data_IF_342539462308
#
_entry.id   IF_342539462308
#
_cell.length_a   1.000
_cell.length_b   1.000
_cell.length_c   1.000
_cell.angle_alpha   90.00
_cell.angle_beta   90.00
_cell.angle_gamma   90.00
#
_symmetry.space_group_name_H-M   'P 1'
#
loop_
_entity.id
_entity.type
_entity.pdbx_description
1 polymer ?
#
# COMPACT_ATOMS: atom_id res chain seq x y z
N UNK A 1 -1.47 -7.32 37.42
CA UNK A 1 -1.40 -7.42 36.16
C UNK A 1 0.27 -6.70 36.12
N UNK A 2 1.19 -7.25 34.99
CA UNK A 2 2.68 -6.72 34.72
C UNK A 2 1.97 -6.05 33.92
N UNK A 3 2.79 -4.49 34.30
CA UNK A 3 2.93 -3.86 33.19
C UNK A 3 3.18 -4.29 31.26
N UNK A 4 3.64 -5.24 31.50
CA UNK A 4 4.00 -6.58 29.76
C UNK A 4 2.93 -6.90 29.77
N UNK A 5 1.78 -7.19 30.35
CA UNK A 5 0.48 -8.16 30.22
C UNK A 5 0.17 -6.86 29.52
N UNK A 6 -0.10 -5.98 30.02
CA UNK A 6 -1.24 -4.56 29.30
C UNK A 6 -0.23 -4.48 27.97
N UNK A 7 0.99 -3.98 27.51
CA UNK A 7 1.63 -3.69 26.48
C UNK A 7 1.32 -4.60 25.46
N UNK A 8 0.89 -6.10 25.80
CA UNK A 8 1.12 -7.25 24.83
C UNK A 8 -0.56 -7.19 24.23
N UNK A 9 -1.50 -6.55 24.92
CA UNK A 9 -2.86 -6.53 25.08
C UNK A 9 -2.89 -5.84 23.78
N UNK A 10 -2.21 -4.54 23.80
CA UNK A 10 -2.51 -3.28 22.80
C UNK A 10 -1.48 -3.28 21.30
N UNK A 11 -0.94 -4.85 21.71
CA UNK A 11 0.09 -4.73 20.10
C UNK A 11 -0.96 -4.86 18.51
N UNK A 12 -0.77 -4.52 18.43
CA UNK A 12 -0.83 -4.59 16.37
C UNK A 12 -0.13 -5.71 15.91
N UNK A 13 -1.19 -6.71 16.02
CA UNK A 13 -0.35 -8.00 15.42
C UNK A 13 -1.07 -8.18 13.86
N UNK A 14 -0.65 -8.82 12.88
CA UNK A 14 -1.27 -8.91 11.21
C UNK A 14 -2.03 -7.58 10.93
N UNK A 15 -2.38 -8.12 9.56
CA UNK A 15 -3.16 -7.16 9.00
C UNK A 15 -4.56 -7.99 8.39
N UNK A 16 -5.64 -8.19 8.85
CA UNK A 16 -6.98 -8.71 7.51
C UNK A 16 -7.31 -8.03 6.77
N UNK A 17 -7.43 -6.80 7.00
CA UNK A 17 -8.28 -5.80 6.16
C UNK A 17 -7.37 -4.59 5.96
N UNK A 18 -7.06 -4.26 4.50
CA UNK A 18 -6.91 -3.05 4.28
C UNK A 18 -7.44 -2.18 3.40
N UNK A 19 -7.95 -0.80 3.48
CA UNK A 19 -8.75 0.30 2.66
C UNK A 19 -7.84 1.80 2.15
N UNK A 20 -8.53 2.10 1.16
CA UNK A 20 -7.89 3.19 0.56
C UNK A 20 -8.76 4.02 0.61
N UNK A 21 -8.39 5.19 1.42
CA UNK A 21 -9.38 6.25 0.62
C UNK A 21 -8.75 7.01 -0.41
N UNK A 22 -9.64 7.56 -1.23
CA UNK A 22 -8.97 7.87 -2.58
C UNK A 22 -9.00 9.42 -2.15
N UNK A 23 -7.93 10.13 -2.13
CA UNK A 23 -7.24 11.72 -2.27
C UNK A 23 -7.30 11.84 -0.58
N UNK A 24 -6.78 10.95 0.20
CA UNK A 24 -6.82 10.71 1.60
C UNK A 24 -7.70 11.18 3.05
N UNK A 25 -7.44 10.88 3.89
CA UNK A 25 -8.51 10.67 4.93
C UNK A 25 -8.90 12.71 4.99
N UNK A 26 -9.89 12.64 5.49
CA UNK A 26 -10.19 14.50 5.77
C UNK A 26 -9.83 14.41 7.42
N UNK A 27 -9.82 15.29 8.36
CA UNK A 27 -9.48 16.35 9.35
C UNK A 27 -10.00 15.06 10.61
N UNK A 28 -9.41 14.68 11.40
CA UNK A 28 -10.00 13.57 12.23
C UNK A 28 -9.94 12.62 11.79
N UNK A 29 -9.75 11.97 10.84
CA UNK A 29 -9.46 10.45 9.82
C UNK A 29 -11.08 10.32 9.65
N UNK A 30 -11.83 11.21 9.45
CA UNK A 30 -12.93 11.27 8.59
C UNK A 30 -13.09 10.95 7.13
N UNK A 31 -14.25 10.02 6.69
CA UNK A 31 -14.50 9.29 5.39
C UNK A 31 -15.04 9.87 5.25
N UNK A 32 -16.33 10.67 5.49
CA UNK A 32 -17.33 11.27 4.82
C UNK A 32 -17.13 12.11 3.63
N UNK A 33 -18.03 11.82 2.51
CA UNK A 33 -17.37 12.27 0.96
C UNK A 33 -16.27 11.67 0.26
N UNK A 34 -16.04 10.38 0.97
CA UNK A 34 -15.10 9.67 0.28
C UNK A 34 -15.16 8.48 -0.38
N UNK A 35 -14.84 8.06 -1.49
CA UNK A 35 -14.22 6.84 -1.65
C UNK A 35 -13.22 5.67 -1.00
N UNK A 36 -14.12 4.78 -0.62
CA UNK A 36 -13.14 3.87 0.00
C UNK A 36 -13.69 2.61 -0.42
N UNK A 37 -12.16 2.15 -0.59
CA UNK A 37 -12.04 0.65 -1.90
C UNK A 37 -10.70 -0.45 -0.46
N UNK A 38 -11.91 -0.93 -0.13
CA UNK A 38 -10.77 -2.14 0.36
C UNK A 38 -10.31 -3.31 -0.82
N UNK A 39 -9.27 -3.53 -0.19
CA UNK A 39 -7.65 -3.79 -1.31
C UNK A 39 -7.16 -5.56 -0.58
N UNK A 40 -7.45 -6.45 -1.62
CA UNK A 40 -6.76 -7.39 -0.64
C UNK A 40 -5.09 -7.40 -1.03
N UNK A 41 -4.75 -7.96 0.44
CA UNK A 41 -3.57 -8.00 0.96
C UNK A 41 -3.18 -9.27 1.06
N UNK A 42 -1.51 -9.39 0.52
CA UNK A 42 -0.72 -10.56 0.53
C UNK A 42 -0.61 -10.86 2.38
N UNK A 43 -0.89 -12.01 2.54
CA UNK A 43 -0.76 -12.28 4.58
C UNK A 43 0.91 -12.17 4.70
N UNK A 44 1.90 -12.71 3.85
CA UNK A 44 2.66 -11.96 4.21
C UNK A 44 4.09 -10.86 3.30
N UNK A 45 4.48 -9.94 4.06
CA UNK A 45 5.28 -8.70 3.41
C UNK A 45 4.19 -7.92 2.53
N UNK A 46 2.50 -8.47 2.30
CA UNK A 46 1.65 -7.13 1.68
C UNK A 46 1.66 -5.69 2.07
N UNK A 47 2.10 -5.37 3.31
CA UNK A 47 2.08 -4.05 3.60
C UNK A 47 3.03 -3.86 5.03
N UNK A 48 4.19 -3.04 4.22
CA UNK A 48 5.29 -2.59 5.25
C UNK A 48 5.35 -1.05 4.84
N UNK A 49 5.50 -0.65 6.50
CA UNK A 49 5.08 0.96 6.99
C UNK A 49 7.03 0.85 7.08
N UNK A 50 7.91 1.90 7.05
CA UNK A 50 8.80 1.77 7.73
C UNK A 50 9.05 3.69 7.85
N UNK A 51 9.04 3.79 9.37
CA UNK A 51 9.10 5.75 9.71
C UNK A 51 10.70 6.00 9.02
N UNK A 52 11.28 5.70 8.94
CA UNK A 52 12.89 5.63 8.41
C UNK A 52 13.51 6.47 9.73
N UNK A 53 15.04 5.85 9.65
CA UNK A 53 16.36 5.91 10.68
C UNK A 53 16.69 7.21 10.70
N UNK A 54 16.34 7.94 12.17
CA UNK A 54 17.28 8.80 11.44
C UNK A 54 18.46 9.59 10.93
N UNK A 55 19.03 10.47 10.22
CA UNK A 55 20.09 10.41 9.81
C UNK A 55 20.81 11.49 11.50
N UNK A 56 22.00 10.99 11.34
CA UNK A 56 23.07 11.85 12.89
C UNK A 56 24.27 12.10 12.42
N UNK A 57 24.55 13.36 12.34
CA UNK A 57 25.48 13.84 11.93
C UNK A 57 26.39 14.54 12.64
N UNK A 58 27.95 14.20 12.95
CA UNK A 58 28.51 14.23 14.14
C UNK A 58 29.35 14.85 13.60
N UNK A 59 29.60 16.27 14.53
CA UNK A 59 30.87 17.13 14.07
C UNK A 59 31.52 16.99 15.05
N UNK A 60 33.24 16.65 14.68
CA UNK A 60 34.08 16.70 15.70
C UNK A 60 35.08 17.71 15.67
N UNK A 61 35.81 17.87 16.70
CA UNK A 61 36.87 18.74 16.91
C UNK A 61 38.15 18.32 17.16
N UNK A 62 38.90 19.07 16.86
CA UNK A 62 40.66 18.28 16.72
C UNK A 62 40.92 18.70 18.71
N UNK A 63 41.21 17.20 18.99
CA UNK A 63 42.18 17.59 20.66
C UNK A 63 40.85 17.64 21.84
N UNK A 64 39.02 17.17 21.25
CA UNK A 64 37.73 16.77 22.07
C UNK A 64 38.03 15.27 21.63
N UNK A 65 37.99 14.21 22.91
CA UNK A 65 37.45 13.12 22.79
C UNK A 65 35.52 13.41 22.40
N UNK A 66 35.57 12.54 21.34
CA UNK A 66 33.83 12.15 21.38
C UNK A 66 33.33 13.57 20.42
N UNK A 67 31.93 13.76 20.10
CA UNK A 67 31.25 14.83 19.01
C UNK A 67 31.45 15.95 19.67
N UNK A 68 31.59 17.07 19.29
CA UNK A 68 31.33 18.23 20.12
C UNK A 68 29.82 18.63 19.63
N UNK A 69 29.57 18.50 18.44
CA UNK A 69 28.09 18.35 18.55
C UNK A 69 27.67 17.55 17.38
N UNK A 70 26.17 17.23 17.62
CA UNK A 70 25.38 16.31 16.43
C UNK A 70 24.03 17.22 16.26
N UNK A 71 23.77 17.02 14.77
CA UNK A 71 22.45 17.07 14.01
C UNK A 71 21.56 16.16 14.02
N UNK A 72 20.72 16.09 14.28
CA UNK A 72 19.49 14.42 13.83
C UNK A 72 18.50 15.23 12.59
N UNK A 73 18.66 14.61 11.95
CA UNK A 73 17.07 14.81 10.54
C UNK A 73 16.73 13.35 11.00
N UNK A 74 15.04 13.71 10.39
CA UNK A 74 14.07 12.79 10.18
C UNK A 74 14.73 11.62 9.46
N UNK A 75 14.57 10.40 9.29
CA UNK A 75 14.83 9.57 8.29
C UNK A 75 13.65 9.96 7.41
N UNK A 76 13.56 9.07 6.15
CA UNK A 76 12.32 9.34 4.62
C UNK A 76 11.44 8.07 5.04
N UNK A 77 10.45 7.97 5.21
CA UNK A 77 9.21 6.99 5.53
C UNK A 77 9.61 6.43 4.20
N UNK A 78 8.98 5.15 4.27
CA UNK A 78 8.72 4.63 3.12
C UNK A 78 7.75 3.04 3.24
N UNK A 79 7.07 3.35 2.31
CA UNK A 79 5.91 2.37 1.85
C UNK A 79 5.45 1.58 1.25
N UNK A 80 5.26 0.29 1.30
CA UNK A 80 5.46 -0.44 0.39
C UNK A 80 4.46 -1.73 0.47
N UNK A 81 3.46 -2.25 -0.52
CA UNK A 81 2.16 -2.75 -0.68
C UNK A 81 2.45 -3.57 -1.49
N UNK A 82 2.02 -5.00 -1.70
CA UNK A 82 2.30 -5.98 -2.50
C UNK A 82 0.45 -6.74 -2.40
N UNK A 83 -0.39 -6.36 -3.69
CA UNK A 83 -1.91 -6.36 -4.01
C UNK A 83 -1.72 -7.63 -4.70
N UNK A 84 -2.17 -8.79 -4.26
CA UNK A 84 -2.17 -10.39 -5.47
C UNK A 84 -3.24 -10.27 -6.34
N UNK A 85 -3.36 -9.19 -6.84
CA UNK A 85 -4.88 -9.39 -7.90
C UNK A 85 -4.17 -8.12 -8.62
N UNK A 86 -5.35 -8.50 -9.97
CA UNK A 86 -5.40 -7.47 -11.06
C UNK A 86 -6.05 -7.71 -11.54
N UNK A 87 -7.39 -6.51 -11.21
CA UNK A 87 -8.51 -6.59 -11.54
C UNK A 87 -8.80 -5.06 -12.36
N UNK A 88 -9.96 -4.64 -12.42
CA UNK A 88 -10.71 -3.28 -12.84
C UNK A 88 -10.62 -2.34 -11.98
N UNK A 89 -11.17 -2.70 -10.77
CA UNK A 89 -10.98 -2.28 -9.40
C UNK A 89 -10.00 -1.66 -8.44
N UNK A 90 -9.25 -2.72 -8.50
CA UNK A 90 -8.18 -2.72 -7.94
C UNK A 90 -7.18 -1.87 -8.63
N UNK A 91 -7.26 -1.62 -10.03
CA UNK A 91 -6.24 -1.27 -11.13
C UNK A 91 -6.60 0.43 -10.87
N UNK A 92 -7.85 0.47 -10.97
CA UNK A 92 -8.20 1.75 -11.01
C UNK A 92 -8.04 2.69 -9.68
N UNK A 93 -8.25 2.03 -8.64
CA UNK A 93 -7.83 2.04 -6.88
C UNK A 93 -6.51 2.58 -6.86
N UNK A 94 -5.16 1.79 -7.48
CA UNK A 94 -4.01 1.80 -7.63
C UNK A 94 -3.54 2.92 -8.45
N UNK A 95 -4.78 3.52 -9.15
CA UNK A 95 -4.11 5.07 -10.11
C UNK A 95 -3.57 4.47 -11.47
N UNK A 96 -3.45 3.07 -11.96
CA UNK A 96 -3.95 2.66 -13.15
C UNK A 96 -4.42 4.39 -14.01
N UNK A 97 -4.11 4.40 -14.99
CA UNK A 97 -4.78 5.87 -15.76
C UNK A 97 -5.69 4.76 -17.03
N UNK A 98 -6.67 5.24 -17.43
CA UNK A 98 -7.66 4.64 -18.68
C UNK A 98 -7.46 3.27 -18.36
N UNK A 99 -7.74 2.77 -17.86
CA UNK A 99 -8.49 1.53 -17.17
C UNK A 99 -9.94 1.30 -17.81
N UNK A 100 -9.90 0.48 -18.72
CA UNK A 100 -11.28 -0.38 -19.64
C UNK A 100 -11.52 -1.63 -19.76
N UNK A 101 -12.50 -1.94 -19.43
CA UNK A 101 -13.19 -3.08 -19.47
C UNK A 101 -13.28 -3.60 -20.79
N UNK A 102 -12.95 -4.77 -21.37
CA UNK A 102 -12.85 -5.57 -22.50
C UNK A 102 -13.60 -6.90 -22.71
N UNK A 103 -14.90 -6.86 -23.75
CA UNK A 103 -15.60 -7.68 -23.90
C UNK A 103 -14.67 -9.07 -24.36
N UNK A 104 -14.58 -10.36 -24.59
CA UNK A 104 -14.73 -10.95 -25.56
C UNK A 104 -14.35 -10.75 -27.30
N UNK A 105 -15.47 -10.05 -27.41
CA UNK A 105 -15.82 -9.12 -28.73
C UNK A 105 -14.93 -8.33 -29.48
N UNK A 106 -14.06 -8.00 -28.19
CA UNK A 106 -13.43 -6.40 -28.70
C UNK A 106 -11.98 -7.29 -28.51
N UNK A 107 -11.40 -8.21 -27.78
CA UNK A 107 -10.25 -8.85 -27.90
C UNK A 107 -10.20 -9.64 -29.16
N UNK A 108 -9.28 -9.56 -30.13
CA UNK A 108 -9.06 -10.28 -31.32
C UNK A 108 -8.83 -11.36 -30.96
N UNK A 109 -8.68 -12.52 -30.22
CA UNK A 109 -7.82 -13.54 -29.68
C UNK A 109 -7.26 -14.52 -30.78
N UNK A 110 -7.69 -14.24 -31.91
CA UNK A 110 -6.77 -14.86 -32.84
C UNK A 110 -5.90 -13.94 -33.37
N UNK A 111 -5.64 -12.80 -32.74
CA UNK A 111 -4.41 -12.63 -33.11
C UNK A 111 -3.34 -12.64 -31.83
N UNK A 112 -3.46 -12.94 -30.62
CA UNK A 112 -2.58 -13.04 -29.48
C UNK A 112 -1.54 -14.16 -29.30
N UNK A 113 -2.63 -15.13 -30.18
CA UNK A 113 -1.90 -16.87 -30.32
C UNK A 113 -2.07 -17.24 -31.08
N UNK A 114 -1.39 -17.24 -32.09
CA UNK A 114 -1.30 -17.51 -33.71
C UNK A 114 -0.72 -18.85 -33.46
N UNK A 115 -1.57 -20.14 -33.52
CA UNK A 115 -1.00 -21.65 -33.78
C UNK A 115 0.51 -21.68 -33.27
N UNK A 116 0.25 -21.98 -32.06
CA UNK A 116 1.34 -22.92 -31.02
C UNK A 116 0.68 -24.21 -31.72
N UNK A 117 1.49 -24.92 -31.64
CA UNK A 117 1.02 -26.76 -31.75
C UNK A 117 0.40 -26.63 -30.66
N UNK A 118 -0.88 -27.37 -30.77
CA UNK A 118 -1.61 -28.04 -29.71
C UNK A 118 -2.11 -26.92 -28.81
N UNK A 119 -2.01 -25.70 -28.66
CA UNK A 119 -2.32 -24.92 -28.04
C UNK A 119 -3.73 -23.39 -28.63
N UNK A 120 -4.96 -23.70 -27.88
CA UNK A 120 -5.62 -22.47 -28.31
C UNK A 120 -6.10 -21.65 -26.95
N UNK A 121 -5.79 -20.15 -27.12
CA UNK A 121 -6.66 -19.23 -25.89
C UNK A 121 -7.38 -18.36 -26.15
N UNK A 122 -8.81 -18.74 -25.76
CA UNK A 122 -10.09 -17.51 -26.08
C UNK A 122 -9.75 -16.95 -25.35
N UNK A 123 -9.58 -15.03 -25.15
CA UNK A 123 -9.64 -14.83 -23.96
C UNK A 123 -11.22 -14.36 -24.29
N UNK A 124 -12.16 -14.73 -22.73
CA UNK A 124 -13.18 -14.09 -22.68
C UNK A 124 -13.81 -12.93 -21.88
N UNK A 125 -12.82 -12.26 -21.15
CA UNK A 125 -12.72 -10.84 -21.24
C UNK A 125 -11.49 -10.43 -20.69
N UNK A 126 -11.34 -9.09 -20.35
CA UNK A 126 -9.83 -8.41 -20.04
C UNK A 126 -10.17 -7.04 -19.93
N UNK A 127 -8.82 -6.37 -19.48
CA UNK A 127 -8.57 -5.15 -18.86
C UNK A 127 -7.69 -4.20 -19.70
N UNK A 128 -7.89 -2.91 -20.46
CA UNK A 128 -6.83 -2.07 -21.18
C UNK A 128 -6.18 -1.40 -20.40
N UNK A 129 -5.08 -0.73 -20.19
CA UNK A 129 -4.71 0.44 -19.41
C UNK A 129 -3.46 0.76 -19.90
N UNK A 130 -3.43 2.41 -19.03
CA UNK A 130 -2.30 2.91 -19.82
C UNK A 130 -0.72 2.05 -19.09
N UNK A 131 0.28 2.24 -20.10
CA UNK A 131 1.56 2.33 -19.36
C UNK A 131 2.49 3.14 -18.64
N UNK A 132 2.18 4.48 -18.67
CA UNK A 132 2.31 5.25 -18.43
C UNK A 132 1.55 5.55 -16.83
N UNK A 133 2.11 5.57 -15.91
CA UNK A 133 1.41 5.59 -14.17
C UNK A 133 2.23 6.86 -13.39
N UNK A 134 0.87 7.22 -12.73
CA UNK A 134 1.28 8.47 -12.03
C UNK A 134 1.45 8.36 -10.81
N UNK A 135 1.95 8.92 -10.01
CA UNK A 135 1.49 9.25 -8.69
C UNK A 135 0.53 9.67 -8.32
N UNK A 136 -0.40 8.86 -7.31
CA UNK A 136 -1.73 8.87 -6.61
C UNK A 136 -1.52 9.46 -5.38
N UNK A 137 -2.73 10.17 -4.84
CA UNK A 137 -2.26 9.52 -3.33
C UNK A 137 -4.18 9.38 -2.74
N UNK A 138 -3.69 8.79 -1.73
CA UNK A 138 -4.18 7.73 -0.69
C UNK A 138 -4.40 8.34 0.78
N UNK A 139 -5.20 8.07 1.95
CA UNK A 139 -5.29 7.50 2.97
C UNK A 139 -5.28 5.88 2.52
N UNK A 140 -4.26 5.50 4.09
CA UNK A 140 -4.38 3.84 4.62
C UNK A 140 -4.48 3.67 5.76
N UNK A 141 -6.07 2.50 5.88
CA UNK A 141 -6.18 1.97 7.05
C UNK A 141 -6.09 0.45 6.66
N UNK A 142 -5.34 0.46 7.71
CA UNK A 142 -5.24 -1.25 8.11
C UNK A 142 -6.09 -2.10 9.17
N UNK A 143 -6.72 -2.56 9.32
CA UNK A 143 -7.30 -3.43 10.50
C UNK A 143 -6.31 -4.41 10.94
N UNK A 144 -6.26 -4.35 12.03
CA UNK A 144 -5.37 -5.80 12.70
C UNK A 144 -6.29 -7.26 12.31
N UNK A 145 -5.84 -8.34 12.91
CA UNK A 145 -6.12 -9.50 12.46
C UNK A 145 -7.88 -10.08 13.75
N UNK A 146 -7.50 -9.57 14.97
CA UNK A 146 -8.18 -9.24 16.02
C UNK A 146 -9.29 -8.23 15.62
N UNK A 147 -9.53 -7.68 14.51
CA UNK A 147 -10.66 -6.32 14.50
C UNK A 147 -10.71 -5.57 15.49
N UNK A 148 -9.31 -5.21 16.24
CA UNK A 148 -9.68 -4.70 17.40
C UNK A 148 -8.64 -3.20 17.15
N UNK A 149 -8.16 -2.76 16.41
CA UNK A 149 -7.27 -1.98 16.08
C UNK A 149 -7.21 -1.45 14.67
N UNK A 150 -6.86 -0.55 14.58
CA UNK A 150 -7.19 -0.11 13.15
C UNK A 150 -5.58 1.10 13.44
N UNK A 151 -4.98 0.66 12.01
CA UNK A 151 -3.38 1.53 12.29
C UNK A 151 -3.78 2.80 11.11
N UNK A 152 -3.92 4.21 10.69
CA UNK A 152 -4.35 4.92 9.40
C UNK A 152 -3.05 5.85 9.34
N UNK A 153 -2.75 6.16 8.16
CA UNK A 153 -2.02 6.88 7.55
C UNK A 153 -2.82 8.25 6.93
N UNK A 154 -2.67 9.39 7.25
CA UNK A 154 -3.78 10.39 6.39
C UNK A 154 -4.01 10.39 5.28
N UNK A 155 -2.81 10.58 4.87
CA UNK A 155 -2.03 10.73 3.20
C UNK A 155 -0.93 10.57 2.98
N UNK A 156 -1.20 9.22 1.79
CA UNK A 156 0.18 9.14 1.22
C UNK A 156 0.08 9.28 -0.15
N UNK A 157 1.30 9.43 -0.80
CA UNK A 157 1.57 9.41 -2.43
C UNK A 157 3.07 8.22 -2.46
N UNK A 158 1.67 7.51 -3.82
CA UNK A 158 2.17 6.30 -4.01
C UNK A 158 1.95 6.42 -5.43
N UNK A 159 2.94 5.02 -5.78
CA UNK A 159 3.59 4.99 -7.41
C UNK A 159 2.83 3.81 -7.38
N UNK A 160 2.61 3.11 -8.36
CA UNK A 160 2.04 1.45 -9.02
C UNK A 160 3.34 1.06 -9.75
N UNK A 161 3.16 0.08 -9.81
CA UNK A 161 4.03 -0.92 -10.92
C UNK A 161 3.54 -2.47 -10.97
N UNK A 162 3.26 -3.32 -11.74
CA UNK A 162 2.92 -4.73 -12.12
C UNK A 162 4.04 -5.30 -12.09
N UNK A 163 3.79 -6.16 -11.07
CA UNK A 163 4.95 -7.22 -11.15
C UNK A 163 4.47 -8.39 -11.69
N UNK A 164 4.61 -8.91 -12.47
CA UNK A 164 4.83 -9.99 -13.40
C UNK A 164 6.15 -11.03 -12.93
N UNK A 165 6.15 -12.25 -12.36
CA UNK A 165 7.46 -13.25 -12.24
C UNK A 165 7.24 -14.29 -12.73
N UNK A 166 7.42 -14.62 -13.23
CA UNK A 166 7.63 -15.96 -14.34
C UNK A 166 8.42 -17.33 -13.45
N UNK A 167 9.70 -16.62 -12.49
CA UNK A 167 10.48 -18.05 -11.90
C UNK A 167 9.71 -18.39 -10.98
N UNK A 168 8.96 -17.45 -10.35
CA UNK A 168 8.15 -18.02 -9.13
C UNK A 168 6.73 -18.18 -9.21
N UNK A 169 6.77 -19.76 -9.41
CA UNK A 169 5.25 -20.08 -9.81
C UNK A 169 4.24 -20.07 -8.35
N UNK A 170 4.97 -19.63 -7.46
CA UNK A 170 4.01 -19.63 -6.36
C UNK A 170 3.23 -18.14 -6.03
N UNK A 171 3.68 -17.21 -6.89
CA UNK A 171 3.39 -15.87 -6.86
C UNK A 171 2.55 -15.37 -8.00
N UNK A 172 1.60 -15.09 -7.84
CA UNK A 172 0.07 -14.42 -8.63
C UNK A 172 1.30 -12.76 -8.98
N UNK A 173 0.47 -12.67 -10.45
CA UNK A 173 0.59 -11.60 -10.61
C UNK A 173 -0.16 -10.57 -9.67
N UNK A 174 0.24 -9.66 -9.37
CA UNK A 174 0.28 -8.38 -8.41
C UNK A 174 0.64 -7.15 -8.92
N UNK A 175 0.27 -5.81 -8.11
CA UNK A 175 0.49 -4.65 -8.01
C UNK A 175 1.36 -4.63 -7.02
N UNK A 176 2.36 -4.08 -7.08
CA UNK A 176 3.62 -3.21 -5.77
C UNK A 176 3.56 -2.14 -6.26
N UNK A 177 2.68 -1.54 -4.82
CA UNK A 177 3.05 -0.08 -4.48
C UNK A 177 4.21 0.57 -4.04
N UNK A 178 4.92 1.46 -4.11
CA UNK A 178 6.11 1.96 -3.67
C UNK A 178 5.65 3.47 -3.06
N UNK A 179 5.85 3.75 -2.37
CA UNK A 179 5.71 5.62 -1.63
C UNK A 179 6.49 5.78 -0.88
N UNK A 180 6.14 7.25 -0.06
CA UNK A 180 6.05 7.99 1.17
C UNK A 180 4.81 8.84 1.96
N UNK A 181 4.97 8.90 3.24
CA UNK A 181 3.86 10.11 3.72
C UNK A 181 3.83 11.28 2.68
N UNK A 182 2.72 11.57 2.35
CA UNK A 182 2.69 12.81 1.59
C UNK A 182 3.35 14.07 2.90
N UNK A 183 3.99 14.68 2.48
CA UNK A 183 4.36 15.76 3.52
C UNK A 183 3.09 16.74 3.92
N UNK A 184 2.57 16.62 5.26
CA UNK A 184 1.34 16.81 6.08
C UNK A 184 2.27 18.05 7.46
N UNK A 185 1.95 19.12 7.15
CA UNK A 185 2.10 19.50 8.35
C UNK A 185 1.53 19.47 9.69
N UNK A 186 0.51 18.78 9.25
CA UNK A 186 -0.67 18.21 10.42
C UNK A 186 0.05 17.45 11.67
N UNK A 187 -0.27 17.97 12.68
CA UNK A 187 0.67 16.71 13.95
C UNK A 187 -0.16 15.47 14.05
N UNK A 188 -1.14 15.36 12.80
CA UNK A 188 -2.60 14.13 12.63
C UNK A 188 -1.71 13.22 11.88
N UNK A 189 -0.75 12.94 11.39
CA UNK A 189 -0.56 12.48 9.97
C UNK A 189 -0.95 10.96 10.43
N UNK A 190 -0.53 10.10 11.29
CA UNK A 190 -1.01 9.17 11.39
C UNK A 190 -1.58 9.01 12.36
N UNK A 191 -2.35 7.68 12.63
CA UNK A 191 -2.87 7.49 14.03
C UNK A 191 -3.23 5.95 14.64
N UNK A 192 -3.31 5.13 15.92
CA UNK A 192 -3.85 3.95 15.87
C UNK A 192 -5.21 4.06 16.65
N UNK A 193 -6.25 3.69 16.23
CA UNK A 193 -7.53 3.78 17.03
C UNK A 193 -7.96 2.12 17.58
N UNK A 194 -8.16 2.26 18.72
CA UNK A 194 -9.04 1.16 19.31
C UNK A 194 -10.46 0.83 19.02
N UNK A 195 -11.01 -0.08 18.71
CA UNK A 195 -12.13 -0.38 18.24
C UNK A 195 -12.99 -1.80 18.29
N UNK A 196 -14.19 -1.98 17.44
CA UNK A 196 -15.29 -3.23 17.61
C UNK A 196 -15.34 -3.31 16.50
N UNK A 197 -15.11 -4.31 15.39
CA UNK A 197 -15.94 -4.47 13.90
C UNK A 197 -17.53 -4.94 14.24
N UNK A 198 -17.87 -3.84 13.82
CA UNK A 198 -19.70 -4.05 14.27
C UNK A 198 -19.86 -4.91 12.80
N UNK A 199 -20.22 -6.34 12.59
CA UNK A 199 -20.62 -6.99 11.18
C UNK A 199 -22.25 -6.59 10.92
N UNK A 200 -22.78 -6.19 9.97
CA UNK A 200 -23.58 -5.73 9.24
C UNK A 200 -24.43 -6.40 8.87
#
# INVERSE_FOLDING_TARGET
MSKVANYQAGAFVGISHLFFVIGGFGDNFITTDKTVTELPVAQDGGFTYNGGSPNIDHYKVHGIAGDWTSRMTPGETEINLFIPTVDEEVLTACGFQSVTSKAASDISAANVVADVDDYSFTPTKGYTFAETQKAFSVGIAAINDEATQMFAIKKVKLMASILFDSADTAKPIGITLTGSNAASSAADAMGIFDGAQTQA
#
